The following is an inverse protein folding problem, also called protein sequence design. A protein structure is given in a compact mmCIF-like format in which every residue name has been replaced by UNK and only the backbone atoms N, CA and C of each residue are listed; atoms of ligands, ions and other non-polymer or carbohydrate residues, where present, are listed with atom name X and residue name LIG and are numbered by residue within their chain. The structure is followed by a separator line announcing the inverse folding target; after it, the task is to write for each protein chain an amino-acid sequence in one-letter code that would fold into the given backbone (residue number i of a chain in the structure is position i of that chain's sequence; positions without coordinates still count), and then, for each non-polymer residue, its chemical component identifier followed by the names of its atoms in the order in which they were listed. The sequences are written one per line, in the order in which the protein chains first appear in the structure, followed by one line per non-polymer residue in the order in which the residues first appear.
data_IF_719174083782
#
_entry.id   IF_719174083782
#
_cell.length_a   1.000
_cell.length_b   1.000
_cell.length_c   1.000
_cell.angle_alpha   90.00
_cell.angle_beta   90.00
_cell.angle_gamma   90.00
#
_symmetry.space_group_name_H-M   'P 1'
#
loop_
_entity.id
_entity.type
_entity.pdbx_description
1 polymer ?
#
# COMPACT_ATOMS: atom_id res chain seq x y z
N UNK A 1 -31.19 -2.14 5.69
CA UNK A 1 -31.46 -0.88 5.82
C UNK A 1 -30.17 0.37 5.90
N UNK A 2 -30.67 1.29 5.03
CA UNK A 2 -29.91 2.43 4.67
C UNK A 2 -29.76 3.25 6.22
N UNK A 3 -29.18 4.25 6.97
CA UNK A 3 -29.29 4.74 7.58
C UNK A 3 -29.66 6.29 7.12
N UNK A 4 -30.89 6.66 7.62
CA UNK A 4 -31.61 8.03 7.02
C UNK A 4 -30.96 9.18 6.65
N UNK A 5 -29.47 8.94 7.27
CA UNK A 5 -28.41 9.78 7.09
C UNK A 5 -27.54 9.94 5.51
N UNK A 6 -27.75 8.44 5.34
CA UNK A 6 -26.88 8.35 4.20
C UNK A 6 -28.38 8.25 2.80
N UNK A 7 -29.16 8.14 2.75
CA UNK A 7 -30.01 7.44 2.26
C UNK A 7 -29.75 8.75 0.52
N UNK A 8 -29.41 9.64 1.01
CA UNK A 8 -29.68 10.65 -0.74
C UNK A 8 -28.33 10.77 -1.41
N UNK A 9 -26.95 10.35 -0.66
CA UNK A 9 -25.81 10.03 -0.94
C UNK A 9 -25.65 8.52 -1.51
N UNK A 10 -26.19 7.17 -1.01
CA UNK A 10 -26.91 6.12 -2.07
C UNK A 10 -27.29 6.33 -3.26
N UNK A 11 -28.45 7.06 -3.03
CA UNK A 11 -29.45 7.55 -4.54
C UNK A 11 -28.26 8.14 -5.80
N UNK A 12 -27.53 8.93 -4.87
CA UNK A 12 -26.99 9.94 -5.78
C UNK A 12 -25.82 9.41 -6.28
N UNK A 13 -25.20 7.66 -6.09
CA UNK A 13 -23.90 6.78 -6.14
C UNK A 13 -24.77 6.26 -7.17
N UNK A 14 -25.71 5.69 -6.54
CA UNK A 14 -26.51 4.77 -7.57
C UNK A 14 -27.05 4.97 -8.95
N UNK A 15 -27.66 6.61 -9.07
CA UNK A 15 -27.78 7.42 -10.39
C UNK A 15 -26.30 7.36 -11.36
N UNK A 16 -25.18 7.64 -10.44
CA UNK A 16 -24.03 7.47 -11.35
C UNK A 16 -23.52 6.45 -11.98
N UNK A 17 -23.82 5.17 -10.94
CA UNK A 17 -23.75 4.47 -11.60
C UNK A 17 -24.19 4.24 -12.61
N UNK A 18 -25.47 3.90 -12.87
CA UNK A 18 -26.11 3.74 -14.05
C UNK A 18 -25.98 4.49 -15.23
N UNK A 19 -25.65 5.54 -14.93
CA UNK A 19 -25.53 6.45 -16.15
C UNK A 19 -23.56 6.05 -16.76
N UNK A 20 -22.94 5.12 -16.37
CA UNK A 20 -21.57 4.43 -16.58
C UNK A 20 -21.63 3.40 -17.87
N UNK A 21 -22.69 2.74 -18.07
CA UNK A 21 -22.94 1.64 -18.82
C UNK A 21 -21.91 1.48 -19.71
N UNK A 22 -21.66 2.28 -20.47
CA UNK A 22 -21.04 2.71 -22.05
C UNK A 22 -19.43 2.55 -21.78
N UNK A 23 -19.32 3.53 -20.33
CA UNK A 23 -17.77 4.03 -20.04
C UNK A 23 -17.33 2.97 -19.36
N UNK A 24 -17.45 1.96 -18.79
CA UNK A 24 -16.33 1.26 -18.14
C UNK A 24 -15.58 0.52 -18.71
N UNK A 25 -14.59 1.47 -19.63
CA UNK A 25 -13.65 0.98 -20.71
C UNK A 25 -12.55 1.75 -20.00
N UNK A 26 -12.23 1.30 -19.17
CA UNK A 26 -10.10 1.64 -18.72
C UNK A 26 -10.24 0.29 -18.63
N UNK A 27 -10.16 -0.58 -19.26
CA UNK A 27 -9.66 -1.94 -19.37
C UNK A 27 -8.50 -2.68 -18.86
N UNK A 28 -7.25 -1.66 -18.85
CA UNK A 28 -6.45 -1.55 -17.62
C UNK A 28 -5.35 -0.35 -17.89
N UNK A 29 -4.43 -0.31 -17.05
CA UNK A 29 -3.25 0.44 -17.21
C UNK A 29 -3.00 0.10 -18.23
N UNK A 30 -2.45 0.83 -19.25
CA UNK A 30 -2.11 0.36 -20.90
C UNK A 30 -0.65 0.45 -21.24
N UNK A 31 -0.27 1.33 -20.14
CA UNK A 31 1.10 1.87 -20.18
C UNK A 31 2.47 0.95 -19.07
N UNK A 32 1.20 0.33 -18.13
CA UNK A 32 2.15 -0.89 -17.24
C UNK A 32 2.26 -2.18 -17.80
N UNK A 33 3.62 -2.46 -18.10
CA UNK A 33 3.86 -3.54 -18.67
C UNK A 33 3.93 -4.51 -17.08
N UNK A 34 3.26 -5.79 -17.60
CA UNK A 34 2.38 -6.75 -16.79
C UNK A 34 4.12 -7.48 -16.38
N UNK A 35 4.35 -7.46 -14.87
CA UNK A 35 4.83 -8.36 -14.13
C UNK A 35 4.56 -8.64 -13.13
N UNK A 36 4.81 -9.54 -12.47
CA UNK A 36 4.60 -10.57 -11.37
C UNK A 36 4.35 -9.17 -9.54
N UNK A 37 2.62 -9.11 -10.07
CA UNK A 37 1.91 -7.87 -9.28
C UNK A 37 1.84 -8.87 -8.06
N UNK A 38 1.70 -8.21 -6.78
CA UNK A 38 1.99 -8.39 -5.43
C UNK A 38 0.79 -8.42 -4.68
N UNK A 39 0.21 -6.85 -4.68
CA UNK A 39 -0.10 -5.64 -4.02
C UNK A 39 -0.14 -4.56 -4.81
N UNK A 40 -1.59 -3.82 -4.24
CA UNK A 40 -2.29 -2.33 -4.65
C UNK A 40 -2.73 -1.75 -3.77
N UNK A 41 -2.65 -0.93 -3.78
CA UNK A 41 -3.35 0.47 -2.97
C UNK A 41 -3.37 1.78 -3.53
N UNK A 42 -4.18 2.82 -2.70
CA UNK A 42 -3.90 3.77 -3.37
C UNK A 42 -3.38 5.27 -2.77
N UNK A 43 -2.74 5.62 -2.98
CA UNK A 43 -1.92 6.75 -2.18
C UNK A 43 -2.26 8.14 -2.88
N UNK A 44 -3.03 8.78 -2.34
CA UNK A 44 -4.12 10.00 -2.69
C UNK A 44 -4.48 9.57 -4.23
N UNK A 45 -3.77 10.39 -4.91
CA UNK A 45 -5.03 10.38 -6.27
C UNK A 45 -3.95 9.51 -7.49
N UNK A 46 -2.80 8.46 -6.63
CA UNK A 46 -2.37 7.59 -7.39
C UNK A 46 -2.05 6.33 -6.83
N UNK A 47 -1.80 5.68 -7.88
CA UNK A 47 -1.54 3.95 -7.34
C UNK A 47 -0.31 3.18 -6.92
N UNK A 48 -0.24 3.00 -5.67
CA UNK A 48 0.78 1.95 -4.86
C UNK A 48 0.56 0.58 -5.38
N UNK A 49 2.01 -0.09 -5.98
CA UNK A 49 2.22 -1.18 -6.83
C UNK A 49 3.34 -2.03 -6.08
N UNK A 50 2.71 -2.85 -5.80
CA UNK A 50 4.40 -4.13 -5.34
C UNK A 50 4.16 -4.85 -6.73
N UNK A 51 5.58 -5.21 -6.83
CA UNK A 51 6.03 -6.10 -8.30
C UNK A 51 7.90 -6.88 -7.60
N UNK A 52 7.61 -8.21 -8.22
CA UNK A 52 8.84 -8.91 -8.33
C UNK A 52 9.99 -8.52 -8.77
N UNK A 53 10.33 -7.37 -9.98
CA UNK A 53 11.33 -7.36 -10.91
C UNK A 53 11.75 -5.86 -10.16
N UNK A 54 10.72 -5.15 -9.87
CA UNK A 54 10.87 -3.72 -9.99
C UNK A 54 11.40 -3.35 -8.23
N UNK A 55 10.37 -3.80 -7.58
CA UNK A 55 10.22 -3.36 -6.56
C UNK A 55 8.46 -2.95 -6.22
N UNK A 56 8.53 -1.59 -5.29
CA UNK A 56 7.44 -0.99 -5.56
C UNK A 56 7.15 0.35 -6.38
N UNK A 57 6.33 0.44 -7.19
CA UNK A 57 6.00 1.38 -8.25
C UNK A 57 4.71 2.63 -8.08
N UNK A 58 4.78 3.86 -8.11
CA UNK A 58 4.19 4.53 -7.84
C UNK A 58 3.61 5.19 -9.43
N UNK A 59 2.36 4.77 -9.65
CA UNK A 59 1.87 5.42 -10.57
C UNK A 59 0.25 6.30 -10.87
N UNK A 60 0.56 6.96 -11.94
CA UNK A 60 -0.57 7.69 -11.88
C UNK A 60 -0.83 7.25 -13.29
N UNK A 61 -2.77 7.41 -12.57
CA UNK A 61 -3.38 6.52 -12.84
C UNK A 61 -4.06 7.23 -14.33
N UNK A 62 -4.02 8.64 -13.96
CA UNK A 62 -4.68 9.06 -15.39
C UNK A 62 -3.83 10.01 -16.61
N UNK A 63 -2.71 9.75 -16.38
CA UNK A 63 -1.39 9.97 -17.21
C UNK A 63 -0.76 8.76 -17.84
N UNK A 64 -1.22 8.01 -16.83
CA UNK A 64 -0.88 6.73 -17.62
C UNK A 64 0.51 6.36 -17.52
N UNK A 65 1.31 6.67 -16.31
CA UNK A 65 2.23 6.87 -16.33
C UNK A 65 3.25 6.15 -14.94
N UNK A 66 4.22 5.75 -14.94
CA UNK A 66 5.42 6.08 -13.63
C UNK A 66 5.70 7.24 -13.30
N UNK A 67 5.27 7.55 -12.35
CA UNK A 67 6.12 8.51 -11.23
C UNK A 67 6.97 7.93 -10.57
N UNK A 68 6.99 7.58 -10.21
CA UNK A 68 8.10 6.74 -8.57
C UNK A 68 8.82 5.49 -9.36
N UNK A 69 9.63 4.34 -8.33
CA UNK A 69 9.84 3.57 -7.97
C UNK A 69 10.38 3.38 -6.86
N UNK A 70 10.76 2.59 -6.16
CA UNK A 70 11.86 1.89 -5.10
C UNK A 70 11.97 0.29 -5.42
N UNK A 71 13.40 0.21 -5.74
CA UNK A 71 14.14 -0.75 -5.95
C UNK A 71 14.15 -1.91 -4.42
N UNK A 72 13.87 -3.29 -4.26
CA UNK A 72 14.15 -3.90 -3.54
C UNK A 72 12.37 -5.39 -3.84
N UNK A 73 12.88 -6.25 -3.21
CA UNK A 73 12.34 -8.11 -2.34
C UNK A 73 11.39 -7.28 -2.07
N UNK A 74 10.16 -6.17 -2.22
CA UNK A 74 9.33 -5.79 -1.75
C UNK A 74 8.39 -7.16 -2.07
N UNK A 75 7.35 -7.49 -1.04
CA UNK A 75 6.06 -8.23 -0.83
C UNK A 75 4.80 -7.38 -1.24
N UNK A 76 4.72 -6.64 -0.27
CA UNK A 76 3.32 -5.78 -0.51
C UNK A 76 3.67 -4.13 0.37
N UNK A 77 3.08 -3.15 -0.36
CA UNK A 77 2.58 -2.03 0.69
C UNK A 77 1.72 -1.44 0.85
N UNK A 78 1.53 -0.79 1.48
CA UNK A 78 0.16 -0.14 2.14
C UNK A 78 0.46 1.38 2.50
N UNK A 79 -0.51 2.09 1.98
CA UNK A 79 -0.62 3.37 2.41
C UNK A 79 -0.62 3.89 3.78
N UNK A 80 -0.38 4.49 4.32
CA UNK A 80 -0.90 5.22 5.53
C UNK A 80 -2.31 6.16 5.54
N UNK A 81 -3.76 5.45 5.95
CA UNK A 81 -4.83 5.82 6.06
C UNK A 81 -4.76 7.98 6.50
N UNK A 82 -4.24 7.78 6.75
CA UNK A 82 -3.81 9.53 7.43
C UNK A 82 -3.25 10.23 6.82
N UNK A 83 -2.35 9.84 5.79
CA UNK A 83 -0.89 10.74 5.08
C UNK A 83 -0.90 9.83 3.71
N UNK A 84 -1.27 10.65 2.75
CA UNK A 84 -1.35 9.54 1.19
C UNK A 84 0.25 9.62 0.58
N UNK A 85 1.37 10.37 1.85
CA UNK A 85 2.53 10.86 1.18
C UNK A 85 3.72 9.51 1.81
N UNK A 86 3.22 9.15 2.31
CA UNK A 86 3.56 7.55 3.65
C UNK A 86 2.94 6.43 3.34
N UNK A 87 4.22 5.33 2.72
CA UNK A 87 3.54 3.76 2.76
C UNK A 87 4.27 2.81 3.64
N UNK A 88 3.79 2.09 4.48
CA UNK A 88 4.70 0.93 4.58
C UNK A 88 4.92 0.01 3.69
N UNK A 89 6.10 -0.68 3.73
CA UNK A 89 6.68 -1.81 3.07
C UNK A 89 7.24 -2.81 3.70
N UNK A 90 6.68 -4.34 3.43
CA UNK A 90 7.35 -5.45 4.50
C UNK A 90 8.09 -6.30 2.52
N UNK A 91 9.06 -6.80 3.07
CA UNK A 91 10.01 -7.58 2.05
C UNK A 91 9.49 -9.13 2.10
N UNK A 92 9.53 -9.52 0.88
CA UNK A 92 9.72 -10.96 0.77
C UNK A 92 10.65 -11.77 1.40
N UNK A 93 11.31 -11.56 1.57
CA UNK A 93 12.76 -12.19 1.83
C UNK A 93 13.35 -11.29 3.46
N UNK A 94 14.14 -11.98 4.44
CA UNK A 94 14.82 -11.29 5.21
C UNK A 94 14.03 -10.18 6.01
N UNK A 95 13.01 -10.09 6.45
CA UNK A 95 12.44 -9.63 7.42
C UNK A 95 12.57 -8.01 7.57
N UNK A 96 12.98 -7.66 6.04
CA UNK A 96 13.12 -6.19 6.23
C UNK A 96 11.68 -5.19 6.10
N UNK A 97 11.13 -4.36 6.81
CA UNK A 97 10.34 -3.27 6.57
C UNK A 97 10.65 -2.06 6.42
N UNK A 98 10.25 -1.31 5.84
CA UNK A 98 10.12 0.47 5.36
C UNK A 98 9.26 0.78 5.40
N UNK A 99 8.82 2.12 6.08
CA UNK A 99 8.23 3.10 5.39
C UNK A 99 8.94 4.20 4.84
N UNK A 100 8.56 4.22 3.38
CA UNK A 100 8.58 5.03 2.12
C UNK A 100 7.92 6.70 2.29
N UNK A 101 8.96 7.36 2.06
CA UNK A 101 8.23 9.26 1.58
C UNK A 101 7.47 8.91 0.08
N UNK A 102 6.58 9.19 -0.10
CA UNK A 102 6.04 8.89 -1.34
C UNK A 102 6.28 9.84 -2.32
N UNK A 103 6.85 11.08 -1.55
CA UNK A 103 7.09 12.67 -2.52
C UNK A 103 8.64 12.47 -2.96
N UNK A 104 9.55 11.23 -2.52
CA UNK A 104 11.11 10.96 -2.83
C UNK A 104 11.52 9.48 -2.21
N UNK A 105 11.97 9.16 -3.77
CA UNK A 105 12.61 7.55 -4.11
C UNK A 105 13.88 7.61 -3.12
N UNK A 106 14.51 8.72 -2.65
CA UNK A 106 16.28 8.61 -2.05
C UNK A 106 15.51 8.85 -0.23
N UNK A 107 14.54 9.09 0.20
CA UNK A 107 14.08 9.18 1.01
C UNK A 107 13.51 8.37 2.25
N UNK A 108 13.69 7.71 3.18
CA UNK A 108 13.25 6.97 4.44
C UNK A 108 12.60 6.97 5.09
N UNK A 109 11.26 7.44 5.62
CA UNK A 109 10.77 7.72 6.63
C UNK A 109 11.38 7.00 7.81
N UNK A 110 11.55 5.69 7.53
CA UNK A 110 12.64 4.55 8.32
C UNK A 110 12.42 3.39 8.06
N UNK A 111 13.56 2.62 8.80
CA UNK A 111 13.60 1.04 8.25
C UNK A 111 13.69 0.80 9.82
N UNK A 112 13.44 -1.14 9.53
CA UNK A 112 13.28 -1.95 10.42
C UNK A 112 13.70 -2.94 9.88
N UNK A 113 14.93 -3.82 10.73
CA UNK A 113 15.40 -5.15 10.01
C UNK A 113 14.68 -6.34 11.12
N UNK A 114 13.15 -6.44 11.19
CA UNK A 114 12.16 -7.23 12.12
C UNK A 114 12.62 -8.53 11.83
N UNK A 115 13.46 -9.47 11.02
CA UNK A 115 14.10 -10.58 11.04
C UNK A 115 15.65 -11.09 11.80
N UNK A 116 16.06 -9.40 12.10
CA UNK A 116 17.57 -9.72 12.92
C UNK A 116 16.46 -9.62 14.13
N UNK A 117 15.79 -8.57 14.36
CA UNK A 117 15.02 -8.14 15.97
C UNK A 117 14.35 -9.87 16.31
N UNK A 118 13.21 -10.20 15.44
CA UNK A 118 13.16 -11.64 15.88
C UNK A 118 12.69 -11.94 14.74
N UNK A 119 13.89 -13.89 14.62
CA UNK A 119 13.85 -14.39 13.29
C UNK A 119 12.47 -15.34 12.66
N UNK A 120 11.28 -15.41 14.01
CA UNK A 120 10.30 -15.47 13.19
C UNK A 120 9.38 -14.28 12.33
N UNK A 121 10.08 -13.25 12.18
CA UNK A 121 9.03 -11.58 11.86
C UNK A 121 9.90 -11.33 10.05
N UNK A 122 9.52 -12.91 9.51
CA UNK A 122 10.51 -12.68 8.08
C UNK A 122 9.42 -13.65 7.14
N UNK A 123 9.28 -13.47 6.01
CA UNK A 123 8.38 -14.52 4.85
C UNK A 123 6.67 -13.77 5.29
N UNK A 124 6.64 -12.45 4.95
CA UNK A 124 5.48 -11.56 5.42
C UNK A 124 4.05 -12.01 4.27
N UNK A 125 2.88 -12.32 5.01
CA UNK A 125 2.08 -12.46 3.94
C UNK A 125 1.11 -11.12 3.81
N UNK A 126 0.89 -10.56 4.87
CA UNK A 126 0.19 -9.13 5.03
C UNK A 126 0.55 -7.97 5.83
N UNK A 127 0.57 -6.73 5.21
CA UNK A 127 0.75 -5.62 6.28
C UNK A 127 -0.79 -4.46 6.32
N UNK A 128 -1.13 -4.23 7.23
CA UNK A 128 -2.64 -3.31 7.28
C UNK A 128 -1.89 -2.01 8.28
N UNK A 129 -2.16 -0.84 8.48
CA UNK A 129 -1.91 -0.13 8.89
C UNK A 129 -3.25 0.17 10.13
N UNK A 130 -3.20 0.13 11.26
CA UNK A 130 -4.18 0.63 12.11
C UNK A 130 -4.35 2.15 11.50
N UNK A 131 -6.35 2.53 12.21
CA UNK A 131 -6.74 3.47 11.40
C UNK A 131 -6.33 4.82 11.63
N UNK A 132 -5.36 5.09 12.89
CA UNK A 132 -4.82 6.15 13.81
C UNK A 132 -3.39 6.10 13.31
N UNK A 133 -2.67 5.47 12.24
CA UNK A 133 -1.44 5.51 11.67
C UNK A 133 -0.74 5.40 12.66
N UNK A 134 -0.75 4.78 14.03
CA UNK A 134 -0.01 4.54 15.32
C UNK A 134 0.58 3.16 15.27
N UNK A 135 -0.15 2.37 14.63
CA UNK A 135 0.62 0.77 14.40
C UNK A 135 0.55 0.02 12.98
N UNK A 136 1.17 -0.91 12.84
CA UNK A 136 1.36 -1.63 11.86
C UNK A 136 0.91 -3.18 12.20
N UNK A 137 -0.55 -3.87 11.70
CA UNK A 137 -0.31 -4.75 11.89
C UNK A 137 0.64 -5.53 10.37
N UNK A 138 1.07 -7.23 10.73
CA UNK A 138 1.68 -7.58 10.22
C UNK A 138 1.60 -9.59 10.55
N UNK A 139 1.48 -10.22 9.59
CA UNK A 139 1.44 -11.63 9.89
C UNK A 139 3.03 -12.09 8.59
N UNK A 140 3.29 -13.28 9.28
CA UNK A 140 3.95 -14.25 8.44
C UNK A 140 3.63 -15.69 8.12
N UNK A 141 4.47 -16.36 7.75
CA UNK A 141 4.05 -18.08 6.94
C UNK A 141 3.90 -18.62 8.54
N UNK A 142 4.69 -18.12 9.84
CA UNK A 142 4.72 -18.76 10.96
C UNK A 142 3.77 -18.73 12.12
N UNK A 143 2.45 -18.49 11.35
CA UNK A 143 1.06 -17.86 12.15
C UNK A 143 1.10 -17.32 13.49
N UNK A 144 2.35 -15.96 13.07
CA UNK A 144 2.04 -15.17 14.33
C UNK A 144 1.31 -14.06 13.92
N UNK A 145 0.91 -13.29 14.09
CA UNK A 145 0.68 -11.60 14.49
C UNK A 145 1.56 -10.62 15.14
N UNK A 146 2.01 -9.84 14.02
CA UNK A 146 3.11 -8.99 15.12
C UNK A 146 2.37 -7.55 14.98
N UNK A 147 2.35 -6.59 16.07
CA UNK A 147 2.48 -5.26 16.13
C UNK A 147 3.41 -4.52 16.02
N UNK A 148 3.94 -4.02 14.98
CA UNK A 148 4.91 -2.73 14.90
C UNK A 148 4.27 -1.22 15.41
N UNK A 149 5.15 -0.74 16.24
CA UNK A 149 4.56 0.63 17.07
C UNK A 149 4.96 1.68 16.17
N UNK A 150 4.44 2.54 15.46
CA UNK A 150 4.89 3.35 15.06
C UNK A 150 5.43 4.82 15.54
N UNK A 151 5.01 4.76 16.58
CA UNK A 151 5.43 5.61 17.85
C UNK A 151 6.94 5.97 18.48
N UNK A 152 7.37 4.75 18.93
CA UNK A 152 8.65 4.79 19.37
C UNK A 152 9.69 5.21 18.79
N UNK A 153 10.66 5.31 19.51
CA UNK A 153 11.87 6.32 19.05
C UNK A 153 12.81 5.46 18.41
N UNK A 154 12.87 5.09 17.04
CA UNK A 154 13.74 4.50 16.19
C UNK A 154 12.68 3.67 15.28
N UNK A 155 11.68 3.72 15.26
CA UNK A 155 10.29 3.30 14.44
C UNK A 155 10.49 5.21 13.81
N UNK A 156 10.09 4.77 12.24
CA UNK A 156 9.99 5.54 10.87
C UNK A 156 9.13 6.51 11.07
N UNK A 157 9.72 8.18 11.02
CA UNK A 157 8.96 8.88 11.24
C UNK A 157 8.47 9.83 10.12
#
# INVERSE_FOLDING_TARGET
MIDPQFAEQDLLLHKQAENSDDQISRDHLRNFKKWSLYSLDWSGDKLLISTKEYGIRLWDAEKDLEERSWSGDWMMARCDPSNPNVAAAVSWSGGKFKVLDMRSSQNTVGQLDCGKQNPMMKEFLELTWSPDSKYIATNTKHDQVFLIDMRMPGAPR
#
